data_IF_752460219247
#
_entry.id   IF_752460219247
#
_cell.length_a   1.000
_cell.length_b   1.000
_cell.length_c   1.000
_cell.angle_alpha   90.00
_cell.angle_beta   90.00
_cell.angle_gamma   90.00
#
_symmetry.space_group_name_H-M   'P 1'
#
loop_
_entity.id
_entity.type
_entity.pdbx_description
1 polymer ?
#
# COMPACT_ATOMS: atom_id res chain seq x y z
N UNK A 1 -2.90 -43.03 65.18
CA UNK A 1 -3.47 -41.68 65.91
C UNK A 1 -2.09 -40.79 65.49
N UNK A 2 -2.59 -39.74 64.37
CA UNK A 2 -2.92 -38.41 65.33
C UNK A 2 -3.60 -37.44 64.36
N UNK A 3 -4.67 -37.10 64.43
CA UNK A 3 -5.21 -35.73 63.89
C UNK A 3 -4.99 -34.70 63.45
N UNK A 4 -4.65 -33.94 62.76
CA UNK A 4 -4.89 -32.13 63.12
C UNK A 4 -5.25 -31.54 61.96
N UNK A 5 -6.72 -31.53 61.88
CA UNK A 5 -6.87 -30.53 60.88
C UNK A 5 -7.01 -28.96 61.03
N UNK A 6 -6.32 -28.29 60.85
CA UNK A 6 -6.79 -26.80 60.83
C UNK A 6 -6.59 -26.03 59.65
N UNK A 7 -8.02 -25.63 59.21
CA UNK A 7 -8.30 -24.48 58.04
C UNK A 7 -8.16 -23.29 57.98
N UNK A 8 -7.99 -22.43 56.68
CA UNK A 8 -8.34 -21.33 56.38
C UNK A 8 -6.63 -20.68 56.17
N UNK A 9 -6.75 -19.93 55.22
CA UNK A 9 -6.77 -18.59 54.72
C UNK A 9 -7.20 -19.09 53.05
N UNK A 10 -8.16 -18.57 52.15
CA UNK A 10 -8.14 -18.27 50.83
C UNK A 10 -7.54 -16.83 50.62
N UNK A 11 -7.31 -16.51 49.26
CA UNK A 11 -7.50 -15.99 48.28
C UNK A 11 -7.13 -15.35 46.74
N UNK A 12 -7.74 -15.58 46.02
CA UNK A 12 -7.40 -14.50 44.51
C UNK A 12 -6.49 -14.61 43.75
N UNK A 13 -6.65 -15.25 42.58
CA UNK A 13 -6.40 -14.81 41.66
C UNK A 13 -6.87 -15.47 40.31
N UNK A 14 -7.64 -14.82 40.12
CA UNK A 14 -8.56 -15.34 38.68
C UNK A 14 -7.70 -14.22 37.82
N UNK A 15 -6.69 -14.90 37.23
CA UNK A 15 -5.52 -14.41 35.84
C UNK A 15 -6.86 -14.27 34.94
N UNK A 16 -7.05 -13.21 34.38
CA UNK A 16 -8.30 -13.25 33.45
C UNK A 16 -7.02 -13.31 32.18
N UNK A 17 -7.56 -14.13 31.12
CA UNK A 17 -6.59 -14.54 30.34
C UNK A 17 -6.83 -13.15 29.12
N UNK A 18 -5.94 -12.12 29.17
CA UNK A 18 -6.16 -11.16 27.93
C UNK A 18 -5.42 -11.51 26.92
N UNK A 19 -6.76 -12.09 25.74
CA UNK A 19 -6.33 -12.10 24.85
C UNK A 19 -5.42 -10.96 23.95
N UNK A 20 -4.09 -10.49 23.98
CA UNK A 20 -3.61 -9.51 23.41
C UNK A 20 -3.76 -9.94 21.93
N UNK A 21 -4.87 -9.11 21.26
CA UNK A 21 -4.96 -9.02 20.16
C UNK A 21 -4.42 -7.52 20.27
N UNK A 22 -3.04 -7.47 20.15
CA UNK A 22 -2.79 -6.32 19.49
C UNK A 22 -3.40 -6.07 17.98
N UNK A 23 -4.42 -5.43 18.10
CA UNK A 23 -4.62 -4.89 17.12
C UNK A 23 -3.83 -4.05 16.05
N UNK A 24 -3.03 -4.02 15.57
CA UNK A 24 -2.28 -3.48 14.83
C UNK A 24 -3.14 -2.37 14.23
N UNK A 25 -2.92 -1.14 14.68
CA UNK A 25 -3.20 0.29 14.53
C UNK A 25 -2.02 0.55 13.85
N UNK A 26 -1.98 0.02 12.06
CA UNK A 26 -0.69 0.62 11.36
C UNK A 26 -1.56 2.16 11.69
N UNK A 27 -0.65 2.73 12.90
CA UNK A 27 -0.51 4.09 12.35
C UNK A 27 0.02 4.02 10.81
N UNK A 28 -0.49 4.81 10.11
CA UNK A 28 0.03 5.03 8.35
C UNK A 28 0.41 6.10 9.02
N UNK A 29 1.34 6.47 8.45
CA UNK A 29 2.32 7.95 8.58
C UNK A 29 1.67 8.95 7.48
N UNK A 30 0.64 8.95 7.56
CA UNK A 30 0.29 10.38 6.69
C UNK A 30 1.11 11.66 7.04
N UNK A 31 2.48 11.87 7.08
CA UNK A 31 2.64 13.34 7.59
C UNK A 31 2.29 14.52 6.81
N UNK A 32 1.15 14.28 6.30
CA UNK A 32 0.31 15.31 5.96
C UNK A 32 -0.80 15.52 6.68
N UNK A 33 -0.93 16.05 7.38
CA UNK A 33 -2.56 16.67 7.88
C UNK A 33 -3.44 16.74 7.08
N UNK A 34 -3.84 16.64 6.31
CA UNK A 34 -4.99 16.13 5.26
C UNK A 34 -5.67 15.50 5.42
N UNK A 35 -6.66 15.33 6.52
CA UNK A 35 -7.73 14.48 6.84
C UNK A 35 -8.27 13.72 5.20
N UNK A 36 -7.86 12.27 5.62
CA UNK A 36 -9.24 11.20 4.53
C UNK A 36 -9.31 11.65 3.10
N UNK A 37 -9.13 12.70 2.80
CA UNK A 37 -9.19 12.61 1.41
C UNK A 37 -8.24 12.17 0.41
N UNK A 38 -8.48 11.33 -0.28
CA UNK A 38 -7.44 10.63 -1.28
C UNK A 38 -6.92 12.07 -1.88
N UNK A 39 -5.43 11.71 -1.73
CA UNK A 39 -4.37 12.84 -2.47
C UNK A 39 -3.53 12.27 -3.45
N UNK A 40 -4.55 12.82 -4.39
CA UNK A 40 -3.86 12.39 -5.90
C UNK A 40 -2.70 13.26 -6.36
N UNK A 41 -1.21 12.85 -6.76
CA UNK A 41 -0.47 13.32 -6.86
C UNK A 41 -0.10 13.14 -8.66
N UNK A 42 0.65 13.62 -9.47
CA UNK A 42 0.94 13.27 -10.95
C UNK A 42 2.38 12.92 -10.64
N UNK A 43 2.82 11.91 -11.52
CA UNK A 43 4.13 11.68 -11.17
C UNK A 43 4.86 11.34 -12.62
N UNK A 44 5.66 12.50 -12.84
CA UNK A 44 6.69 11.95 -14.48
C UNK A 44 7.72 10.81 -14.22
N UNK A 45 7.47 10.25 -15.19
CA UNK A 45 8.30 8.60 -15.57
C UNK A 45 9.53 9.07 -16.16
N UNK A 46 10.68 8.42 -16.09
CA UNK A 46 12.18 8.60 -16.35
C UNK A 46 12.10 7.19 -17.36
N UNK A 47 10.91 6.03 -16.69
CA UNK A 47 11.23 5.33 -17.78
C UNK A 47 10.47 4.62 -18.19
N UNK A 48 10.56 3.68 -19.20
CA UNK A 48 9.01 2.67 -19.78
C UNK A 48 8.61 2.49 -18.46
N UNK A 49 7.05 2.50 -18.48
CA UNK A 49 6.36 1.88 -17.13
C UNK A 49 5.31 1.20 -17.67
N UNK A 50 4.90 -0.47 -17.98
CA UNK A 50 3.56 -1.21 -17.77
C UNK A 50 2.77 -0.23 -16.77
N UNK A 51 1.78 -0.37 -17.08
CA UNK A 51 -0.10 -0.43 -16.10
C UNK A 51 -0.56 -1.43 -15.97
N UNK A 52 -0.67 -1.95 -14.62
CA UNK A 52 -0.77 -3.38 -14.43
C UNK A 52 -2.31 -3.90 -13.97
N UNK A 53 -2.78 -4.27 -14.08
CA UNK A 53 -4.19 -5.11 -13.08
C UNK A 53 -3.89 -5.56 -11.79
N UNK A 54 -2.75 -5.86 -11.25
CA UNK A 54 -2.36 -6.09 -9.87
C UNK A 54 -0.99 -5.70 -9.55
N UNK A 55 -0.66 -5.55 -8.17
CA UNK A 55 0.76 -5.09 -7.32
C UNK A 55 1.42 -6.32 -7.89
N UNK A 56 1.22 -6.50 -8.76
CA UNK A 56 2.91 -8.07 -9.34
C UNK A 56 3.10 -7.59 -10.90
N UNK A 57 4.49 -7.97 -11.11
CA UNK A 57 5.01 -8.01 -12.25
C UNK A 57 4.47 -9.35 -13.44
N UNK A 58 3.64 -10.37 -13.33
CA UNK A 58 3.11 -11.15 -13.36
C UNK A 58 1.83 -10.81 -13.99
N UNK A 59 0.72 -9.78 -13.11
CA UNK A 59 -0.23 -9.37 -13.71
C UNK A 59 -0.46 -8.96 -15.18
N UNK A 60 -1.74 -9.15 -15.90
CA UNK A 60 -1.71 -8.68 -17.09
C UNK A 60 -1.87 -6.89 -17.21
N UNK A 61 -1.07 -6.53 -17.99
CA UNK A 61 -1.17 -5.18 -18.51
C UNK A 61 -2.69 -4.51 -18.63
N UNK A 62 -3.13 -3.76 -18.02
CA UNK A 62 -4.40 -3.19 -18.35
C UNK A 62 -3.72 -2.35 -20.10
N UNK A 63 -5.48 -2.88 -20.81
CA UNK A 63 -5.10 -1.90 -22.52
C UNK A 63 -3.83 -1.76 -23.01
N UNK A 64 -2.43 -2.89 -22.96
CA UNK A 64 -1.62 -2.91 -22.83
C UNK A 64 -0.84 -1.82 -22.92
N UNK A 65 -1.06 -0.38 -21.75
CA UNK A 65 -0.70 0.88 -21.44
C UNK A 65 0.60 0.75 -21.18
N UNK A 66 1.59 1.21 -21.69
CA UNK A 66 3.00 1.76 -21.29
C UNK A 66 3.34 2.81 -21.69
N UNK A 67 3.59 3.30 -20.33
CA UNK A 67 4.11 5.07 -20.62
C UNK A 67 5.79 5.37 -20.79
N UNK A 68 5.71 5.91 -21.72
CA UNK A 68 7.51 6.38 -22.78
C UNK A 68 7.29 7.69 -21.84
N UNK A 69 9.00 8.01 -21.32
CA UNK A 69 9.79 9.01 -21.26
C UNK A 69 9.78 9.84 -22.52
N UNK A 70 9.57 11.29 -21.97
CA UNK A 70 10.06 12.10 -20.90
C UNK A 70 8.56 12.68 -20.50
N UNK A 71 7.57 12.42 -21.25
CA UNK A 71 6.32 13.51 -21.14
C UNK A 71 5.12 12.84 -20.28
N UNK A 72 5.35 11.18 -20.23
CA UNK A 72 3.92 10.50 -19.82
C UNK A 72 3.99 10.38 -18.17
N UNK A 73 2.87 10.50 -17.62
CA UNK A 73 2.86 11.03 -16.30
C UNK A 73 1.85 10.01 -15.82
N UNK A 74 1.65 9.64 -14.38
CA UNK A 74 1.10 8.82 -13.80
C UNK A 74 0.20 9.52 -12.34
N UNK A 75 -1.30 9.17 -13.05
CA UNK A 75 -1.74 10.28 -11.32
C UNK A 75 -1.85 8.85 -10.29
N UNK A 76 -1.53 9.07 -9.14
CA UNK A 76 -1.75 8.00 -8.26
C UNK A 76 -1.88 8.29 -6.48
N UNK A 77 -2.57 7.94 -5.90
CA UNK A 77 -3.05 8.32 -4.61
C UNK A 77 -2.93 7.40 -3.37
N UNK A 78 -2.00 5.82 -3.53
CA UNK A 78 -1.71 5.42 -2.60
C UNK A 78 -0.35 4.35 -3.11
N UNK A 79 0.01 3.83 -2.12
CA UNK A 79 0.76 2.75 -2.16
C UNK A 79 0.79 1.23 -1.37
N UNK A 80 1.18 0.18 -2.51
CA UNK A 80 1.45 -1.08 -1.31
C UNK A 80 2.55 -1.54 -1.41
N UNK A 81 3.20 -2.64 -0.66
CA UNK A 81 3.95 -3.37 -0.50
C UNK A 81 3.56 -4.22 -1.57
N UNK A 82 3.92 -4.71 -2.65
CA UNK A 82 3.92 -6.18 -3.28
C UNK A 82 4.36 -6.67 -4.47
N UNK A 83 4.54 -7.38 -5.44
CA UNK A 83 5.62 -8.45 -5.93
C UNK A 83 6.43 -7.41 -6.15
N UNK A 84 7.81 -7.82 -5.82
CA UNK A 84 9.20 -8.08 -6.25
C UNK A 84 9.85 -7.95 -7.17
N UNK A 85 10.24 -6.85 -7.98
CA UNK A 85 10.61 -6.86 -9.50
C UNK A 85 12.21 -6.76 -9.48
N UNK A 86 13.01 -7.70 -9.55
CA UNK A 86 14.04 -8.54 -9.47
C UNK A 86 14.74 -7.49 -8.36
N UNK A 87 15.90 -7.02 -8.28
CA UNK A 87 16.31 -6.15 -7.62
C UNK A 87 15.45 -4.38 -6.85
N UNK A 88 14.96 -4.04 -7.78
CA UNK A 88 14.20 -2.92 -7.25
C UNK A 88 13.21 -2.61 -6.25
N UNK A 89 13.24 -3.47 -5.58
CA UNK A 89 11.92 -3.95 -4.36
C UNK A 89 10.31 -4.18 -5.39
N UNK A 90 9.74 -3.97 -3.91
CA UNK A 90 8.10 -4.33 -4.23
C UNK A 90 7.31 -2.81 -3.96
N UNK A 91 7.88 -1.88 -4.23
CA UNK A 91 6.45 -0.80 -3.99
C UNK A 91 5.90 -0.94 -5.41
N UNK A 92 4.69 -0.86 -5.25
CA UNK A 92 3.29 -0.38 -6.04
C UNK A 92 2.53 0.91 -5.87
N UNK A 93 1.72 1.75 -7.25
CA UNK A 93 1.37 2.83 -7.02
C UNK A 93 0.06 2.72 -7.26
N UNK A 94 -1.22 3.03 -6.68
CA UNK A 94 -2.30 2.67 -6.98
C UNK A 94 -2.14 3.31 -8.24
N UNK A 95 -2.89 3.34 -9.63
CA UNK A 95 -2.85 3.83 -10.59
C UNK A 95 -4.66 4.71 -11.23
N UNK A 96 -4.45 5.82 -10.60
CA UNK A 96 -5.94 6.12 -11.17
C UNK A 96 -6.20 6.48 -12.52
N UNK A 97 -5.21 7.42 -13.06
CA UNK A 97 -5.43 7.46 -14.13
C UNK A 97 -3.68 8.08 -14.58
N UNK A 98 -3.59 8.21 -16.37
CA UNK A 98 -2.23 8.33 -17.06
C UNK A 98 -2.53 9.58 -18.14
N UNK A 99 -1.47 10.45 -18.03
CA UNK A 99 -1.02 11.33 -18.82
C UNK A 99 -0.20 10.73 -20.12
N UNK A 100 -1.04 10.83 -21.26
CA UNK A 100 0.15 10.37 -22.59
C UNK A 100 -0.41 11.31 -23.87
N UNK A 101 0.88 11.44 -24.41
CA UNK A 101 1.05 12.36 -25.19
C UNK A 101 0.12 13.50 -24.90
N UNK A 102 -0.26 13.88 -23.93
CA UNK A 102 -1.05 15.28 -22.79
C UNK A 102 -2.41 14.97 -22.63
N UNK A 103 -3.15 13.91 -23.38
CA UNK A 103 -3.85 13.31 -22.85
C UNK A 103 -4.24 12.44 -21.65
N UNK A 104 -5.35 12.92 -20.87
CA UNK A 104 -5.61 12.25 -19.82
C UNK A 104 -6.50 11.06 -20.11
N UNK A 105 -5.91 9.89 -19.14
CA UNK A 105 -7.06 8.74 -19.77
C UNK A 105 -6.89 8.55 -18.34
N UNK A 106 -8.53 8.27 -17.83
CA UNK A 106 -8.42 7.28 -16.78
C UNK A 106 -8.31 5.59 -16.96
N UNK A 107 -7.69 5.48 -15.83
CA UNK A 107 -7.40 4.01 -15.61
C UNK A 107 -7.94 3.37 -14.83
N UNK A 108 -8.62 1.93 -15.45
CA UNK A 108 -9.80 0.87 -14.66
C UNK A 108 -8.92 -0.35 -14.90
N UNK A 109 -9.59 -1.52 -14.03
CA UNK A 109 -9.03 -2.85 -14.56
C UNK A 109 -10.49 -3.58 -15.76
N UNK A 110 -10.48 -4.09 -16.85
CA UNK A 110 -11.64 -4.61 -16.63
C UNK A 110 -12.91 -4.91 -15.98
N UNK A 111 -12.54 -5.37 -14.87
CA UNK A 111 -13.19 -5.66 -14.12
C UNK A 111 -13.91 -4.46 -13.06
N UNK A 112 -13.35 -3.00 -13.30
CA UNK A 112 -13.68 -1.56 -12.46
C UNK A 112 -12.78 -1.86 -11.48
N UNK A 113 -11.37 -2.76 -10.76
CA UNK A 113 -10.73 -2.78 -10.33
C UNK A 113 -9.61 -1.81 -10.38
N UNK A 114 -8.64 -1.42 -9.38
CA UNK A 114 -7.70 -0.62 -9.45
C UNK A 114 -6.26 -1.10 -10.29
N UNK A 115 -5.67 -0.12 -11.13
CA UNK A 115 -4.56 -0.59 -11.83
C UNK A 115 -3.41 0.06 -11.43
N UNK A 116 -2.40 -0.16 -11.05
CA UNK A 116 -1.27 -0.56 -10.92
C UNK A 116 -0.04 0.20 -11.67
N UNK A 117 0.68 0.60 -11.18
CA UNK A 117 2.71 1.25 -11.71
C UNK A 117 3.41 0.21 -10.68
N UNK A 118 4.64 0.20 -11.33
CA UNK A 118 6.14 -0.26 -10.25
C UNK A 118 6.13 0.84 -10.29
N UNK A 119 6.59 1.68 -8.67
CA UNK A 119 7.26 2.80 -8.27
C UNK A 119 8.41 2.87 -8.06
N UNK A 120 9.32 2.20 -8.76
CA UNK A 120 10.88 2.59 -9.24
C UNK A 120 10.69 2.65 -10.22
N UNK A 121 10.12 2.22 -11.55
CA UNK A 121 9.89 2.35 -12.66
C UNK A 121 9.26 4.18 -12.61
N UNK A 122 8.44 4.72 -12.19
CA UNK A 122 7.81 5.90 -11.80
C UNK A 122 8.73 6.80 -11.39
N UNK A 123 9.41 6.82 -10.13
CA UNK A 123 9.84 7.91 -9.87
C UNK A 123 11.14 7.20 -9.09
N UNK A 124 11.73 6.42 -9.12
CA UNK A 124 13.10 5.48 -8.65
C UNK A 124 12.17 5.27 -6.82
N UNK A 125 10.62 5.52 -6.87
CA UNK A 125 10.20 5.11 -5.65
C UNK A 125 10.70 6.09 -4.70
N UNK A 126 10.12 7.38 -5.08
CA UNK A 126 10.68 8.65 -4.13
C UNK A 126 9.37 8.63 -3.63
N UNK A 127 8.25 8.89 -4.28
CA UNK A 127 6.70 9.05 -3.38
C UNK A 127 6.55 8.44 -2.08
N UNK A 128 6.50 6.83 -2.35
CA UNK A 128 6.18 6.17 -1.04
C UNK A 128 6.98 6.92 0.52
N UNK A 129 8.25 7.55 0.13
CA UNK A 129 9.48 7.63 1.01
C UNK A 129 9.00 9.54 1.46
N UNK A 130 8.81 10.37 0.57
CA UNK A 130 9.36 11.03 0.12
C UNK A 130 7.88 12.58 0.10
N UNK A 131 6.92 11.72 -0.42
CA UNK A 131 5.65 12.27 -0.74
C UNK A 131 4.48 11.90 0.54
N UNK A 132 3.60 12.35 0.49
CA UNK A 132 1.96 12.19 1.46
C UNK A 132 1.48 10.97 1.14
N UNK A 133 2.04 9.83 0.07
CA UNK A 133 1.56 9.04 -0.79
C UNK A 133 0.74 8.06 0.43
N UNK A 134 -0.27 7.75 0.81
CA UNK A 134 -0.36 7.18 1.60
C UNK A 134 -0.54 5.49 1.77
N UNK A 135 -0.39 4.85 2.25
CA UNK A 135 -0.51 3.03 2.36
C UNK A 135 -1.98 2.82 1.85
N UNK A 136 -2.50 2.12 0.81
CA UNK A 136 -3.59 1.18 0.68
C UNK A 136 -3.69 0.20 1.55
#
# INVERSE_FOLDING_TARGET
MTRAIKALAAFALAGASILGVTSQASADPNPSDTGSYPMWITLGTPDHVGVYSCAYADCSKVDNLTLSPPNDQVLVDCWVSGGTVGNAGDVWYRTSAVIVNGNYIEVSTPSGGPAWTFGPYVDFASAWRNSPLPHC
#
